data_IF_841149594477
#
_entry.id   IF_841149594477
#
_cell.length_a   1.000
_cell.length_b   1.000
_cell.length_c   1.000
_cell.angle_alpha   90.00
_cell.angle_beta   90.00
_cell.angle_gamma   90.00
#
_symmetry.space_group_name_H-M   'P 1'
#
loop_
_entity.id
_entity.type
_entity.pdbx_description
1 polymer ?
#
# COMPACT_ATOMS: atom_id res chain seq x y z
N UNK A 1 -37.99 21.56 -32.24
CA UNK A 1 -37.04 21.73 -31.98
C UNK A 1 -36.31 20.89 -30.56
N UNK A 2 -35.90 19.98 -30.65
CA UNK A 2 -35.79 18.35 -29.85
C UNK A 2 -34.92 19.12 -29.37
N UNK A 3 -34.35 19.56 -27.77
CA UNK A 3 -32.97 20.28 -27.35
C UNK A 3 -32.20 18.90 -27.35
N UNK A 4 -31.43 18.33 -27.42
CA UNK A 4 -30.64 17.12 -27.21
C UNK A 4 -30.37 17.30 -25.26
N UNK A 5 -30.61 16.14 -24.88
CA UNK A 5 -30.78 16.22 -23.52
C UNK A 5 -29.40 16.41 -23.07
N UNK A 6 -29.47 17.09 -21.72
CA UNK A 6 -27.42 17.34 -21.65
C UNK A 6 -26.64 16.23 -21.05
N UNK A 7 -25.51 16.35 -21.07
CA UNK A 7 -25.11 15.09 -20.83
C UNK A 7 -24.83 15.17 -19.32
N UNK A 8 -24.94 13.49 -18.89
CA UNK A 8 -24.30 13.54 -17.54
C UNK A 8 -23.21 14.12 -16.75
N UNK A 9 -23.47 14.99 -15.92
CA UNK A 9 -21.97 15.47 -15.42
C UNK A 9 -21.14 14.67 -14.80
N UNK A 10 -19.93 14.58 -15.71
CA UNK A 10 -18.62 13.58 -15.25
C UNK A 10 -18.16 14.61 -13.69
N UNK A 11 -17.41 13.32 -12.94
CA UNK A 11 -16.80 13.66 -11.82
C UNK A 11 -15.38 14.59 -11.87
N UNK A 12 -15.29 15.65 -11.95
CA UNK A 12 -14.16 16.70 -11.98
C UNK A 12 -13.38 15.98 -11.41
N UNK A 13 -12.88 15.48 -10.37
CA UNK A 13 -12.37 15.03 -9.98
C UNK A 13 -10.54 14.30 -10.31
N UNK A 14 -10.86 13.34 -11.24
CA UNK A 14 -10.22 12.34 -12.19
C UNK A 14 -9.34 13.34 -13.05
N UNK A 15 -10.59 14.43 -13.72
CA UNK A 15 -9.43 15.37 -14.13
C UNK A 15 -8.63 16.61 -12.98
N UNK A 16 -9.02 16.65 -12.16
CA UNK A 16 -8.62 17.32 -11.50
C UNK A 16 -7.35 17.08 -10.81
N UNK A 17 -6.87 15.64 -10.63
CA UNK A 17 -5.75 14.69 -9.82
C UNK A 17 -5.31 14.86 -11.10
N UNK A 18 -5.49 14.42 -12.72
CA UNK A 18 -4.61 14.65 -13.66
C UNK A 18 -3.58 15.65 -14.14
N UNK A 19 -4.12 17.06 -13.46
CA UNK A 19 -4.00 17.66 -13.66
C UNK A 19 -3.07 18.58 -13.01
N UNK A 20 -3.22 18.00 -11.15
CA UNK A 20 -2.68 18.41 -10.60
C UNK A 20 -0.81 17.38 -10.61
N UNK A 21 -1.05 15.97 -10.95
CA UNK A 21 -0.41 14.93 -11.02
C UNK A 21 0.99 16.01 -12.44
N UNK A 22 0.27 15.71 -13.83
CA UNK A 22 1.04 16.55 -14.69
C UNK A 22 1.92 17.80 -14.33
N UNK A 23 1.37 18.68 -13.39
CA UNK A 23 1.97 20.21 -12.92
C UNK A 23 3.15 19.63 -11.99
N UNK A 24 2.70 18.80 -11.13
CA UNK A 24 4.01 18.40 -10.57
C UNK A 24 4.99 17.65 -11.29
N UNK A 25 4.76 16.67 -12.22
CA UNK A 25 5.99 16.27 -13.28
C UNK A 25 6.49 17.32 -13.81
N UNK A 26 5.90 18.32 -14.55
CA UNK A 26 6.15 19.53 -14.97
C UNK A 26 7.98 20.24 -13.88
N UNK A 27 6.80 20.92 -13.01
CA UNK A 27 7.75 21.84 -11.71
C UNK A 27 8.62 20.55 -11.68
N UNK A 28 8.39 19.29 -11.24
CA UNK A 28 9.54 18.44 -10.62
C UNK A 28 10.70 17.81 -11.88
N UNK A 29 10.34 17.97 -13.16
CA UNK A 29 11.22 17.99 -14.14
C UNK A 29 11.85 19.20 -14.72
N UNK A 30 11.48 20.11 -13.96
CA UNK A 30 12.11 21.89 -14.30
C UNK A 30 13.29 22.24 -13.30
N UNK A 31 12.59 21.43 -12.18
CA UNK A 31 13.68 21.47 -10.82
C UNK A 31 14.90 20.41 -10.99
N UNK A 32 14.23 19.26 -11.34
CA UNK A 32 15.62 18.50 -11.74
C UNK A 32 16.82 18.92 -12.74
N UNK A 33 16.16 19.43 -13.70
CA UNK A 33 16.59 19.83 -15.07
C UNK A 33 18.15 21.35 -14.34
N UNK A 34 17.51 22.20 -13.88
CA UNK A 34 17.99 23.23 -13.21
C UNK A 34 19.22 22.61 -12.04
N UNK A 35 19.27 21.41 -11.96
CA UNK A 35 20.19 21.04 -11.18
C UNK A 35 21.09 19.67 -11.78
N UNK A 36 21.30 19.92 -13.13
CA UNK A 36 22.01 18.79 -14.06
C UNK A 36 23.41 18.96 -14.29
N UNK A 37 23.68 20.31 -13.66
CA UNK A 37 25.19 20.75 -13.76
C UNK A 37 26.01 19.53 -12.33
N UNK A 38 25.16 19.71 -10.92
CA UNK A 38 25.43 19.20 -9.97
C UNK A 38 24.88 17.69 -9.81
N UNK A 39 24.34 17.62 -10.71
CA UNK A 39 23.75 15.94 -11.09
C UNK A 39 25.34 15.02 -11.71
N UNK A 40 25.53 15.93 -12.81
CA UNK A 40 26.29 15.22 -13.30
C UNK A 40 27.98 15.30 -12.77
N UNK A 41 28.17 16.20 -12.16
CA UNK A 41 29.78 16.21 -11.66
C UNK A 41 29.76 15.36 -10.47
N UNK A 42 28.29 15.22 -9.83
CA UNK A 42 28.56 14.16 -8.61
C UNK A 42 28.50 12.59 -9.33
N UNK A 43 28.21 12.62 -10.58
CA UNK A 43 27.96 11.42 -11.02
C UNK A 43 29.56 10.66 -11.49
N UNK A 44 30.34 11.73 -12.59
CA UNK A 44 31.92 11.69 -12.77
C UNK A 44 32.83 11.40 -12.14
N UNK A 45 33.33 10.22 -12.58
CA UNK A 45 34.17 9.78 -11.21
C UNK A 45 35.87 10.68 -11.41
N UNK A 46 35.39 11.80 -12.30
CA UNK A 46 36.91 12.49 -12.68
C UNK A 46 37.21 13.75 -11.76
N UNK A 47 35.71 14.34 -11.28
CA UNK A 47 34.82 15.69 -10.07
C UNK A 47 34.90 14.91 -9.07
N UNK A 48 34.34 12.98 -8.86
CA UNK A 48 33.97 13.00 -7.49
C UNK A 48 34.90 11.59 -7.39
N UNK A 49 36.37 12.13 -6.82
CA UNK A 49 37.44 11.12 -6.40
C UNK A 49 38.25 11.85 -5.05
N UNK A 50 38.11 10.74 -4.46
CA UNK A 50 39.20 10.87 -2.68
C UNK A 50 40.45 11.56 -3.25
N UNK A 51 41.02 11.83 -3.93
CA UNK A 51 42.51 12.51 -4.08
C UNK A 51 42.88 12.19 -5.86
N UNK A 52 43.88 12.95 -5.76
CA UNK A 52 44.66 12.86 -7.19
C UNK A 52 44.73 11.75 -7.81
N UNK A 53 43.94 11.74 -9.01
CA UNK A 53 43.99 10.44 -10.00
C UNK A 53 45.33 9.23 -9.87
N UNK A 54 44.72 8.14 -9.72
CA UNK A 54 46.30 7.66 -9.55
C UNK A 54 46.28 7.18 -10.90
N UNK A 55 48.04 7.23 -11.48
CA UNK A 55 48.57 6.57 -12.81
C UNK A 55 49.77 5.97 -12.54
N UNK A 56 49.90 4.78 -13.31
CA UNK A 56 50.73 3.96 -13.21
C UNK A 56 50.79 3.21 -12.47
N UNK A 57 51.79 2.39 -12.07
CA UNK A 57 52.01 0.85 -11.67
C UNK A 57 52.41 1.67 -10.32
N UNK A 58 52.45 0.87 -9.65
CA UNK A 58 52.94 1.20 -7.79
C UNK A 58 52.14 1.68 -6.62
N UNK A 59 52.65 1.83 -5.64
CA UNK A 59 52.02 1.73 -4.39
C UNK A 59 51.81 3.08 -3.68
N UNK A 60 50.38 3.39 -3.81
CA UNK A 60 50.08 5.24 -3.72
C UNK A 60 49.53 4.98 -2.43
N UNK A 61 49.82 5.99 -1.46
CA UNK A 61 49.18 6.01 -0.11
C UNK A 61 47.74 7.11 0.16
N UNK A 62 46.84 6.35 0.59
CA UNK A 62 45.34 6.84 0.43
C UNK A 62 45.53 7.90 1.47
N UNK A 63 45.42 7.81 2.28
CA UNK A 63 45.63 8.60 3.78
C UNK A 63 44.23 8.33 4.62
N UNK A 64 43.39 8.77 5.47
CA UNK A 64 42.55 8.00 6.13
C UNK A 64 41.03 8.14 5.03
N UNK A 65 40.81 7.04 5.17
CA UNK A 65 39.39 6.64 4.67
C UNK A 65 38.42 6.51 5.17
N UNK A 66 37.18 7.52 5.31
CA UNK A 66 36.05 7.83 6.19
C UNK A 66 34.74 7.17 5.29
N UNK A 67 34.90 6.62 4.18
CA UNK A 67 33.88 6.23 3.52
C UNK A 67 33.27 4.65 4.23
N UNK A 68 32.01 4.19 3.93
CA UNK A 68 32.28 2.78 4.21
C UNK A 68 31.83 1.82 2.62
N UNK A 69 31.85 2.45 1.37
CA UNK A 69 32.36 1.98 0.20
C UNK A 69 32.85 2.75 -0.39
N UNK A 70 33.89 1.92 -1.39
CA UNK A 70 34.79 2.60 -2.39
C UNK A 70 34.51 1.89 -3.71
N UNK A 71 34.68 2.49 -4.78
CA UNK A 71 34.81 1.31 -6.04
C UNK A 71 36.35 2.20 -6.94
N UNK A 72 36.69 1.07 -7.49
CA UNK A 72 37.74 2.14 -8.71
C UNK A 72 37.44 2.46 -10.02
N UNK A 73 37.59 2.98 -10.75
CA UNK A 73 36.58 3.39 -12.10
C UNK A 73 38.00 3.69 -12.99
N UNK A 74 38.49 2.81 -14.30
CA UNK A 74 38.99 3.45 -15.29
C UNK A 74 38.46 2.98 -16.55
N UNK A 75 39.12 4.24 -17.42
CA UNK A 75 38.47 4.10 -19.20
C UNK A 75 38.60 2.77 -19.22
N UNK A 76 37.22 2.21 -20.27
CA UNK A 76 37.93 0.93 -21.06
C UNK A 76 39.08 1.04 -22.54
N UNK A 77 39.52 1.91 -22.35
CA UNK A 77 40.20 1.95 -24.12
C UNK A 77 41.46 2.07 -22.80
N UNK A 78 42.14 2.41 -21.92
CA UNK A 78 43.40 2.13 -21.74
C UNK A 78 43.34 0.21 -20.71
N UNK A 79 44.56 -0.11 -20.86
CA UNK A 79 45.31 -1.42 -20.11
C UNK A 79 44.49 -1.86 -18.87
N UNK A 80 44.52 -2.93 -18.61
CA UNK A 80 43.82 -3.57 -17.39
C UNK A 80 44.53 -3.30 -16.16
N UNK A 81 44.32 -2.58 -15.46
CA UNK A 81 45.03 -3.09 -13.96
C UNK A 81 44.51 -3.58 -13.08
N UNK A 82 45.16 -4.36 -12.38
CA UNK A 82 44.58 -5.13 -11.40
C UNK A 82 45.05 -4.35 -10.28
N UNK A 83 44.43 -4.10 -9.13
CA UNK A 83 44.12 -3.18 -7.95
C UNK A 83 44.15 -3.82 -6.59
N UNK A 84 45.00 -3.94 -5.64
CA UNK A 84 44.62 -4.13 -4.20
C UNK A 84 44.74 -3.24 -3.62
N UNK A 85 44.21 -3.43 -2.38
CA UNK A 85 43.64 -2.45 -1.13
C UNK A 85 44.67 -2.50 0.08
N UNK A 86 45.47 -2.35 1.04
CA UNK A 86 46.14 -2.41 2.00
C UNK A 86 45.66 -1.96 3.19
N UNK A 87 45.70 -2.20 4.48
CA UNK A 87 45.79 -1.43 5.24
C UNK A 87 46.99 -1.14 5.62
N UNK A 88 47.18 0.27 6.09
CA UNK A 88 48.51 1.27 6.60
C UNK A 88 48.35 1.67 7.99
N UNK A 89 49.53 0.66 8.88
CA UNK A 89 49.45 1.42 10.11
C UNK A 89 51.10 2.03 10.30
N UNK A 90 51.01 3.88 10.68
CA UNK A 90 52.06 4.20 10.34
C UNK A 90 52.89 4.52 9.06
N UNK A 91 53.90 3.29 8.71
CA UNK A 91 54.53 3.72 7.67
C UNK A 91 54.72 2.49 6.46
N UNK A 92 54.13 1.42 6.69
CA UNK A 92 53.90 -0.16 6.79
C UNK A 92 52.95 -0.38 5.98
N UNK A 93 52.39 -1.23 5.09
CA UNK A 93 51.57 -1.90 4.25
C UNK A 93 51.40 -2.88 5.72
N UNK A 94 50.38 -3.49 6.02
CA UNK A 94 49.91 -4.02 7.24
C UNK A 94 49.00 -5.20 6.76
N UNK A 95 49.02 -6.38 6.78
CA UNK A 95 48.27 -7.92 6.60
C UNK A 95 48.49 -8.02 5.01
N UNK A 96 47.49 -8.52 4.97
CA UNK A 96 47.06 -9.35 3.40
C UNK A 96 46.67 -8.34 2.72
N UNK A 97 45.94 -8.01 1.32
CA UNK A 97 44.96 -7.19 0.84
C UNK A 97 43.75 -7.60 0.98
N UNK A 98 43.32 -6.79 1.33
CA UNK A 98 41.65 -6.67 1.78
C UNK A 98 40.88 -7.18 0.46
N UNK A 99 39.93 -8.19 0.91
CA UNK A 99 39.19 -8.88 0.31
C UNK A 99 38.04 -8.04 -0.32
N UNK A 100 38.38 -7.94 -1.67
CA UNK A 100 37.25 -7.31 -2.33
C UNK A 100 35.64 -7.96 -2.32
N UNK A 101 34.95 -6.80 -2.30
CA UNK A 101 33.72 -6.97 -1.82
C UNK A 101 32.56 -6.13 -2.57
N UNK A 102 31.70 -6.57 -3.32
CA UNK A 102 30.94 -5.74 -4.10
C UNK A 102 30.06 -4.81 -3.27
N UNK A 103 29.88 -3.61 -3.43
CA UNK A 103 29.18 -2.47 -2.98
C UNK A 103 27.98 -2.60 -3.26
N UNK A 104 26.93 -2.98 -2.35
CA UNK A 104 25.30 -3.14 -2.73
C UNK A 104 24.91 -2.25 -3.21
N UNK A 105 25.16 -1.06 -3.46
CA UNK A 105 25.02 -0.16 -4.53
C UNK A 105 24.78 -0.27 -5.78
N UNK A 106 23.36 -0.40 -6.55
CA UNK A 106 23.35 -0.42 -8.01
C UNK A 106 23.81 0.72 -9.12
N UNK A 107 24.78 1.72 -7.97
CA UNK A 107 25.37 2.98 -8.63
C UNK A 107 26.18 2.81 -9.92
N UNK A 108 25.41 2.98 -10.94
CA UNK A 108 26.46 3.86 -12.05
C UNK A 108 27.11 5.21 -12.55
N UNK A 109 28.58 5.51 -12.64
CA UNK A 109 29.15 6.40 -13.02
C UNK A 109 28.80 6.80 -14.58
N UNK A 110 28.37 8.10 -14.86
CA UNK A 110 28.18 8.96 -15.87
C UNK A 110 29.01 10.36 -16.18
N UNK A 111 29.54 10.38 -17.07
CA UNK A 111 30.38 12.20 -17.28
C UNK A 111 28.93 12.53 -18.39
N UNK A 112 29.07 13.55 -18.15
CA UNK A 112 28.22 14.14 -19.53
C UNK A 112 28.35 14.20 -20.32
N UNK A 113 29.75 13.82 -20.88
CA UNK A 113 30.69 13.81 -22.30
C UNK A 113 30.58 12.61 -22.71
N UNK A 114 29.57 11.83 -22.09
CA UNK A 114 29.02 10.39 -22.85
C UNK A 114 30.31 9.22 -22.63
N UNK A 115 31.41 9.42 -22.19
CA UNK A 115 32.52 8.51 -21.61
C UNK A 115 31.79 7.77 -20.52
N UNK A 116 32.14 6.31 -20.99
CA UNK A 116 31.72 5.19 -19.76
C UNK A 116 32.84 4.89 -19.37
N UNK A 117 33.01 4.54 -18.08
CA UNK A 117 33.75 3.97 -17.24
C UNK A 117 33.48 2.40 -16.77
N UNK A 118 34.55 1.55 -16.44
CA UNK A 118 34.33 0.30 -15.95
C UNK A 118 35.32 0.58 -14.62
N UNK A 119 34.24 -0.25 -13.59
CA UNK A 119 34.34 -0.95 -12.66
C UNK A 119 35.58 -1.64 -12.52
N UNK A 120 37.27 -1.36 -12.14
CA UNK A 120 38.03 -2.41 -11.89
C UNK A 120 38.04 -3.60 -10.73
N UNK A 121 37.82 -2.57 -9.65
CA UNK A 121 37.63 -3.39 -7.77
C UNK A 121 36.58 -2.39 -6.94
N UNK A 122 36.27 -3.32 -6.00
CA UNK A 122 35.59 -2.47 -4.93
C UNK A 122 35.76 -2.70 -4.16
N UNK A 123 35.76 -2.08 -2.69
CA UNK A 123 35.62 -2.60 -1.46
C UNK A 123 34.76 -2.00 -0.35
N UNK A 124 34.55 -2.71 0.72
CA UNK A 124 33.67 -1.78 1.86
C UNK A 124 34.41 -1.97 3.34
N UNK A 125 34.30 -1.01 3.88
CA UNK A 125 35.16 -0.67 4.43
C UNK A 125 34.62 -0.74 5.74
N UNK A 126 34.98 -1.52 6.81
CA UNK A 126 34.30 -1.29 8.39
C UNK A 126 34.29 -0.88 9.40
N UNK A 127 36.29 -0.49 9.03
CA UNK A 127 36.27 0.75 9.64
C UNK A 127 37.59 1.93 8.75
N UNK A 128 37.24 3.08 9.79
CA UNK A 128 37.89 4.11 8.95
C UNK A 128 39.72 4.02 9.61
N UNK A 129 40.74 4.33 8.91
CA UNK A 129 41.80 3.87 9.04
C UNK A 129 42.40 4.62 7.91
N UNK A 130 43.59 4.46 7.62
CA UNK A 130 45.03 4.40 6.94
C UNK A 130 45.04 3.59 5.51
N UNK A 131 44.77 3.60 4.73
CA UNK A 131 45.04 2.30 3.27
C UNK A 131 46.45 2.96 2.30
N UNK A 132 46.36 2.09 1.70
CA UNK A 132 47.21 1.99 0.44
C UNK A 132 46.47 1.46 -0.77
N UNK A 133 46.67 1.65 -2.01
CA UNK A 133 46.78 1.03 -3.05
C UNK A 133 47.87 0.35 -4.06
N UNK A 134 47.48 -0.77 -4.14
CA UNK A 134 48.75 -1.71 -4.79
C UNK A 134 48.21 -1.68 -5.96
N UNK A 135 48.45 -1.13 -7.08
CA UNK A 135 48.43 -0.78 -8.97
C UNK A 135 49.56 -2.02 -9.58
N UNK A 136 49.00 -3.36 -9.94
CA UNK A 136 49.62 -4.19 -10.44
C UNK A 136 49.43 -3.77 -12.22
N UNK A 137 50.11 -4.16 -13.24
CA UNK A 137 49.29 -3.85 -14.61
C UNK A 137 50.41 -5.24 -15.61
N UNK A 138 49.45 -5.99 -16.14
CA UNK A 138 50.34 -6.66 -16.61
C UNK A 138 50.80 -6.46 -17.92
N UNK A 139 50.33 -5.42 -18.68
CA UNK A 139 50.62 -4.17 -20.23
C UNK A 139 51.32 -3.13 -19.35
N UNK A 140 52.44 -2.49 -20.34
CA UNK A 140 52.51 -0.81 -20.00
C UNK A 140 51.57 0.09 -19.57
N UNK A 141 51.46 0.35 -18.29
CA UNK A 141 50.13 1.36 -17.62
C UNK A 141 50.49 2.53 -17.37
N UNK A 142 51.54 2.84 -17.91
CA UNK A 142 52.41 4.54 -17.11
C UNK A 142 51.52 5.54 -17.64
N UNK A 143 50.43 5.63 -18.63
CA UNK A 143 49.75 6.43 -18.85
C UNK A 143 48.04 6.31 -18.78
N UNK A 144 47.76 5.32 -18.22
CA UNK A 144 46.43 4.94 -17.34
C UNK A 144 46.46 5.37 -16.00
N UNK A 145 45.08 6.05 -16.84
CA UNK A 145 44.66 6.66 -14.75
C UNK A 145 43.25 6.09 -14.17
N UNK A 146 43.57 5.49 -13.02
CA UNK A 146 42.40 5.36 -11.60
C UNK A 146 41.87 6.10 -11.00
N UNK A 147 40.70 6.19 -10.87
CA UNK A 147 40.07 7.26 -10.05
C UNK A 147 38.96 6.58 -9.01
N UNK A 148 39.60 6.69 -7.30
CA UNK A 148 39.18 5.88 -6.41
C UNK A 148 37.92 6.89 -5.77
N UNK A 149 36.57 6.26 -6.28
CA UNK A 149 35.61 6.99 -5.71
C UNK A 149 34.68 6.58 -4.28
N UNK A 150 34.30 7.47 -3.31
CA UNK A 150 33.75 7.02 -2.58
C UNK A 150 31.96 6.94 -3.31
N UNK A 151 30.88 5.94 -3.02
CA UNK A 151 30.15 5.97 -3.63
C UNK A 151 28.77 6.26 -2.70
N UNK A 152 29.37 6.16 -0.99
CA UNK A 152 28.64 7.06 0.00
C UNK A 152 28.48 8.68 0.06
N UNK A 153 29.49 8.92 -1.18
CA UNK A 153 29.57 10.39 -0.79
C UNK A 153 29.01 10.29 -2.17
N UNK A 154 28.86 10.16 -2.95
CA UNK A 154 27.68 10.63 -4.19
C UNK A 154 26.48 10.31 -4.21
N UNK A 155 25.75 9.93 -3.06
CA UNK A 155 24.67 9.28 -2.58
C UNK A 155 24.63 10.27 -1.91
N UNK A 156 25.04 10.78 -0.73
CA UNK A 156 24.95 12.34 0.06
C UNK A 156 25.01 13.89 0.09
N UNK A 157 26.29 13.29 -1.04
CA UNK A 157 25.52 15.23 -2.82
C UNK A 157 24.55 15.23 -3.41
N UNK A 158 23.83 14.57 -3.70
CA UNK A 158 22.87 14.22 -4.17
C UNK A 158 21.47 14.50 -3.82
N UNK A 159 21.51 13.32 -2.36
CA UNK A 159 20.60 13.81 -1.47
C UNK A 159 20.83 15.14 -0.38
N UNK A 160 21.84 16.03 -0.43
CA UNK A 160 21.99 17.04 0.09
C UNK A 160 21.42 18.41 -0.46
N UNK A 161 21.30 18.36 -2.28
CA UNK A 161 20.41 19.17 -3.34
C UNK A 161 18.68 19.26 -2.48
N UNK A 162 18.84 19.94 -1.72
CA UNK A 162 17.49 20.34 -1.62
C UNK A 162 16.02 20.18 -2.26
N UNK A 163 16.52 20.72 -3.58
CA UNK A 163 15.60 21.00 -4.86
C UNK A 163 15.55 19.62 -5.49
N UNK A 164 17.28 18.85 -5.85
CA UNK A 164 16.65 17.75 -6.17
C UNK A 164 15.87 16.75 -5.78
N UNK A 165 15.98 16.76 -4.12
CA UNK A 165 14.98 15.97 -3.12
C UNK A 165 13.73 16.15 -3.92
N UNK A 166 13.63 17.29 -3.66
CA UNK A 166 12.25 17.71 -3.58
C UNK A 166 11.78 18.12 -5.61
N UNK A 167 12.35 18.27 -6.23
CA UNK A 167 12.02 18.05 -7.51
C UNK A 167 12.24 16.28 -7.83
N UNK A 168 12.74 15.90 -7.16
CA UNK A 168 12.36 14.19 -8.10
C UNK A 168 11.07 13.57 -6.66
N UNK A 169 11.10 13.85 -5.68
CA UNK A 169 9.84 13.57 -5.07
C UNK A 169 8.52 13.95 -5.68
N UNK A 170 8.17 15.43 -6.43
CA UNK A 170 7.56 15.62 -7.19
C UNK A 170 7.53 15.05 -8.22
N UNK A 171 8.26 14.55 -8.65
CA UNK A 171 8.24 13.92 -9.94
C UNK A 171 7.62 12.42 -9.73
N UNK A 172 8.18 11.62 -8.83
CA UNK A 172 7.65 10.37 -8.69
C UNK A 172 6.20 10.54 -8.39
N UNK A 173 6.22 11.11 -7.28
CA UNK A 173 4.40 11.27 -7.15
C UNK A 173 3.39 11.52 -7.81
N UNK A 174 4.00 12.49 -8.71
CA UNK A 174 3.32 12.78 -10.01
C UNK A 174 3.39 11.44 -11.22
N UNK A 175 4.04 11.03 -11.39
CA UNK A 175 4.37 9.48 -12.19
C UNK A 175 3.45 8.68 -11.66
N UNK A 176 3.25 8.30 -10.48
CA UNK A 176 2.56 7.60 -9.77
C UNK A 176 0.77 8.24 -9.87
N UNK A 177 0.83 9.49 -9.56
CA UNK A 177 -0.72 9.89 -9.40
C UNK A 177 -1.46 10.07 -10.90
N UNK A 178 -0.64 10.94 -11.39
CA UNK A 178 -1.05 10.70 -13.25
C UNK A 178 -1.93 9.37 -13.85
N UNK A 179 -0.80 8.23 -13.65
CA UNK A 179 -1.82 7.17 -14.41
C UNK A 179 -3.04 6.69 -13.54
N UNK A 180 -2.89 7.25 -12.28
CA UNK A 180 -4.41 6.35 -11.58
C UNK A 180 -5.02 7.34 -11.62
N UNK A 181 -5.19 8.91 -11.33
CA UNK A 181 -6.12 10.30 -11.98
C UNK A 181 -6.84 9.75 -13.62
N UNK A 182 -5.86 9.16 -14.87
CA UNK A 182 -6.52 9.03 -15.92
C UNK A 182 -7.27 8.12 -16.34
N UNK A 183 -6.92 6.72 -15.45
CA UNK A 183 -7.86 5.72 -14.91
C UNK A 183 -9.20 5.77 -14.37
N UNK A 184 -9.47 6.85 -13.31
CA UNK A 184 -10.43 7.06 -12.63
C UNK A 184 -11.01 7.98 -13.62
N UNK A 185 -10.40 9.27 -14.72
CA UNK A 185 -11.11 9.85 -15.47
C UNK A 185 -11.64 9.24 -16.69
N UNK A 186 -11.22 7.80 -17.03
CA UNK A 186 -11.82 7.30 -18.18
C UNK A 186 -12.85 6.07 -17.39
N UNK A 187 -12.57 5.83 -16.69
CA UNK A 187 -13.19 4.89 -16.06
C UNK A 187 -15.01 5.95 -15.90
N UNK A 188 -14.98 7.13 -15.32
CA UNK A 188 -16.16 7.96 -15.03
C UNK A 188 -16.73 8.32 -16.29
N UNK A 189 -16.23 8.18 -17.34
CA UNK A 189 -16.62 8.31 -18.58
C UNK A 189 -18.02 7.64 -18.70
N UNK A 190 -19.20 8.33 -18.72
CA UNK A 190 -20.67 7.76 -18.81
C UNK A 190 -20.83 6.92 -19.94
N UNK A 191 -20.67 5.73 -20.56
CA UNK A 191 -20.87 5.13 -21.66
C UNK A 191 -21.89 5.53 -22.27
N UNK A 192 -21.64 5.43 -23.67
CA UNK A 192 -22.88 6.17 -24.42
C UNK A 192 -24.11 4.88 -24.55
N UNK A 193 -23.65 3.69 -24.25
CA UNK A 193 -24.34 3.02 -24.58
C UNK A 193 -25.39 2.57 -23.04
N UNK A 194 -26.90 2.29 -23.79
CA UNK A 194 -27.91 2.53 -22.90
C UNK A 194 -27.45 1.47 -21.63
N UNK A 195 -27.84 1.52 -20.50
CA UNK A 195 -27.72 0.46 -19.43
C UNK A 195 -28.75 -0.29 -18.82
N UNK A 196 -30.34 0.03 -19.53
CA UNK A 196 -31.15 -0.97 -19.25
C UNK A 196 -31.99 -0.58 -20.24
N UNK A 197 -32.57 -1.82 -21.02
CA UNK A 197 -33.32 -1.77 -22.03
C UNK A 197 -34.63 -2.10 -21.93
N UNK A 198 -35.84 -1.95 -21.96
CA UNK A 198 -37.12 -1.99 -22.26
C UNK A 198 -37.88 -3.22 -23.22
N UNK A 199 -38.40 -4.13 -22.86
CA UNK A 199 -39.43 -4.87 -23.65
C UNK A 199 -40.66 -3.83 -23.97
N UNK A 200 -40.53 -3.54 -25.28
CA UNK A 200 -42.23 -2.83 -25.30
C UNK A 200 -43.03 -4.29 -25.55
N UNK A 201 -44.09 -4.00 -25.52
CA UNK A 201 -45.37 -4.44 -25.69
C UNK A 201 -45.16 -5.82 -26.73
N UNK A 202 -44.60 -5.25 -28.18
CA UNK A 202 -44.98 -5.85 -29.30
C UNK A 202 -42.91 -6.85 -29.29
N UNK A 203 -42.61 -6.89 -28.18
CA UNK A 203 -41.15 -7.53 -27.88
C UNK A 203 -39.91 -6.65 -28.28
N UNK A 204 -40.02 -5.39 -28.63
CA UNK A 204 -39.30 -4.55 -29.14
C UNK A 204 -38.12 -4.07 -28.24
N UNK A 205 -36.97 -3.99 -28.07
CA UNK A 205 -36.06 -3.63 -27.25
C UNK A 205 -35.96 -2.39 -27.39
N UNK A 206 -36.28 -1.26 -26.46
CA UNK A 206 -36.37 0.61 -26.45
C UNK A 206 -35.05 0.18 -25.15
N UNK A 207 -34.16 1.71 -25.97
CA UNK A 207 -33.26 2.02 -25.09
C UNK A 207 -33.84 2.92 -24.29
N UNK A 208 -34.00 3.22 -22.97
CA UNK A 208 -34.44 3.99 -22.30
C UNK A 208 -33.31 4.86 -21.83
N UNK A 209 -33.26 5.94 -22.74
CA UNK A 209 -31.99 6.75 -22.68
C UNK A 209 -31.99 7.90 -21.43
N UNK A 210 -33.04 8.02 -20.41
CA UNK A 210 -33.73 8.92 -19.67
C UNK A 210 -33.99 8.13 -18.61
N UNK A 211 -33.24 7.75 -17.44
CA UNK A 211 -34.09 7.64 -15.89
C UNK A 211 -33.63 8.88 -14.77
N UNK A 212 -34.09 10.23 -15.59
CA UNK A 212 -33.89 11.43 -14.84
C UNK A 212 -35.13 11.59 -13.69
N UNK A 213 -34.61 11.15 -12.11
CA UNK A 213 -35.69 11.57 -11.74
C UNK A 213 -36.53 12.48 -11.59
N UNK A 214 -36.20 13.41 -12.18
CA UNK A 214 -37.19 14.98 -12.15
C UNK A 214 -37.97 15.11 -13.35
N UNK A 215 -38.18 14.52 -14.72
CA UNK A 215 -39.17 14.13 -16.06
C UNK A 215 -39.42 13.02 -16.27
N UNK A 216 -40.52 12.46 -15.47
CA UNK A 216 -41.49 11.27 -15.96
C UNK A 216 -42.35 11.45 -17.36
N UNK A 217 -41.11 11.89 -17.97
CA UNK A 217 -42.27 11.85 -19.45
C UNK A 217 -42.30 10.55 -20.40
N UNK A 218 -42.59 8.91 -20.09
CA UNK A 218 -42.89 8.07 -20.88
C UNK A 218 -44.23 7.20 -20.57
N UNK A 219 -45.33 7.94 -20.29
CA UNK A 219 -46.49 8.05 -19.54
C UNK A 219 -47.97 8.26 -20.44
N UNK A 220 -47.28 9.28 -21.07
CA UNK A 220 -48.94 9.84 -21.65
C UNK A 220 -48.47 10.12 -23.16
N UNK A 221 -48.53 8.93 -23.81
CA UNK A 221 -49.28 8.48 -24.63
C UNK A 221 -50.62 8.27 -25.23
N UNK A 222 -51.59 9.14 -24.65
CA UNK A 222 -52.88 8.45 -24.07
C UNK A 222 -53.33 9.51 -25.32
N UNK A 223 -53.62 9.03 -26.64
CA UNK A 223 -53.47 9.28 -27.99
C UNK A 223 -54.15 8.66 -28.97
N UNK A 224 -54.99 8.24 -29.12
CA UNK A 224 -55.62 7.13 -30.25
C UNK A 224 -55.42 5.56 -30.04
N UNK A 225 -56.48 4.86 -29.00
CA UNK A 225 -57.44 3.74 -29.85
C UNK A 225 -58.26 3.19 -29.01
N UNK A 226 -59.34 2.44 -29.41
CA UNK A 226 -60.59 2.31 -29.00
C UNK A 226 -60.47 1.55 -27.88
N UNK A 227 -61.95 2.01 -26.66
CA UNK A 227 -62.74 1.25 -25.77
C UNK A 227 -62.45 -0.25 -25.59
N UNK A 228 -61.71 -0.67 -24.68
CA UNK A 228 -61.52 -2.31 -24.13
C UNK A 228 -61.98 -2.24 -22.77
N UNK A 229 -62.50 -3.22 -22.64
CA UNK A 229 -63.28 -3.50 -21.14
C UNK A 229 -62.17 -3.73 -20.25
N UNK A 230 -62.41 -3.18 -18.97
CA UNK A 230 -61.42 -3.68 -17.34
C UNK A 230 -61.30 -4.99 -17.34
N UNK A 231 -60.50 -5.69 -17.43
CA UNK A 231 -60.34 -6.87 -16.51
C UNK A 231 -59.20 -7.10 -15.97
N UNK A 232 -59.74 -7.55 -14.09
CA UNK A 232 -58.90 -7.11 -13.62
C UNK A 232 -57.52 -7.67 -12.97
N UNK A 233 -56.18 -8.13 -12.51
CA UNK A 233 -55.52 -8.82 -12.79
C UNK A 233 -55.46 -9.20 -11.29
N UNK A 234 -55.27 -10.68 -11.37
CA UNK A 234 -55.40 -12.08 -10.61
C UNK A 234 -54.46 -11.97 -9.38
N UNK A 235 -53.89 -10.90 -8.89
CA UNK A 235 -53.09 -11.40 -7.86
C UNK A 235 -52.56 -9.80 -6.94
N UNK A 236 -53.46 -8.91 -6.36
CA UNK A 236 -53.31 -7.55 -6.39
C UNK A 236 -53.92 -8.39 -4.32
N UNK A 237 -53.06 -9.38 -3.53
CA UNK A 237 -53.54 -9.22 -2.63
C UNK A 237 -52.83 -9.33 -1.50
N UNK A 238 -51.39 -8.07 -1.51
CA UNK A 238 -50.61 -7.30 -0.77
C UNK A 238 -50.79 -6.22 -0.74
N UNK A 239 -52.05 -5.98 0.17
CA UNK A 239 -51.36 -4.46 0.64
C UNK A 239 -50.77 -3.63 1.08
N UNK A 240 -49.71 -3.16 0.60
CA UNK A 240 -49.04 -2.38 1.16
C UNK A 240 -49.36 -1.63 1.92
N UNK A 241 -48.80 -1.59 3.35
CA UNK A 241 -49.32 -1.00 4.45
C UNK A 241 -48.17 0.35 4.51
N UNK A 242 -48.65 1.73 4.84
CA UNK A 242 -47.88 2.66 4.83
C UNK A 242 -46.83 2.92 5.74
N UNK A 243 -45.80 3.31 6.55
CA UNK A 243 -44.81 3.07 7.29
C UNK A 243 -45.59 3.68 8.79
N UNK A 244 -45.47 3.72 9.50
CA UNK A 244 -46.41 4.22 10.86
C UNK A 244 -44.51 4.31 11.25
N UNK A 245 -44.26 5.54 12.00
CA UNK A 245 -43.49 5.99 12.58
C UNK A 245 -43.38 5.05 14.33
N UNK A 246 -43.04 4.34 14.25
CA UNK A 246 -43.42 3.72 15.74
C UNK A 246 -41.85 2.27 15.49
N UNK A 247 -41.79 2.47 16.66
CA UNK A 247 -40.32 2.18 16.69
C UNK A 247 -40.67 0.47 16.88
N UNK A 248 -40.52 -0.29 15.82
CA UNK A 248 -40.26 -1.64 15.27
C UNK A 248 -39.44 -2.24 16.10
N UNK A 249 -40.06 -3.62 17.11
CA UNK A 249 -39.22 -4.44 17.65
C UNK A 249 -39.29 -5.69 17.03
N UNK A 250 -38.20 -5.90 16.49
CA UNK A 250 -37.73 -6.76 15.40
C UNK A 250 -37.37 -8.00 16.15
N UNK A 251 -37.59 -8.30 17.27
CA UNK A 251 -38.08 -9.54 18.17
C UNK A 251 -38.89 -10.47 17.18
N UNK A 252 -40.15 -10.10 16.40
CA UNK A 252 -41.20 -10.76 15.76
C UNK A 252 -40.69 -11.28 14.64
N UNK A 253 -39.90 -10.60 13.94
CA UNK A 253 -39.45 -10.68 12.24
C UNK A 253 -37.69 -11.83 12.48
N UNK A 254 -37.52 -11.54 13.74
CA UNK A 254 -36.19 -12.40 13.81
C UNK A 254 -36.66 -14.27 14.32
N UNK A 255 -38.13 -13.96 14.81
CA UNK A 255 -38.38 -15.36 15.71
C UNK A 255 -39.57 -15.59 14.10
N UNK A 256 -39.62 -15.05 12.77
CA UNK A 256 -39.94 -15.31 11.57
C UNK A 256 -38.91 -15.64 10.58
N UNK A 257 -37.66 -15.40 11.13
CA UNK A 257 -36.45 -16.00 10.38
C UNK A 257 -36.35 -14.89 9.11
N UNK A 258 -36.54 -13.50 9.29
CA UNK A 258 -36.44 -12.66 8.09
C UNK A 258 -35.38 -11.93 8.74
N UNK A 259 -34.97 -12.00 10.21
CA UNK A 259 -33.83 -11.40 10.53
C UNK A 259 -32.78 -12.60 11.27
N UNK A 260 -31.25 -12.25 10.95
CA UNK A 260 -30.17 -12.56 12.17
C UNK A 260 -30.30 -12.40 13.58
N UNK A 261 -30.31 -13.27 14.14
CA UNK A 261 -30.16 -13.08 15.85
C UNK A 261 -28.74 -12.29 16.11
N UNK A 262 -28.41 -11.15 17.06
CA UNK A 262 -27.43 -10.76 17.74
C UNK A 262 -26.08 -11.49 17.61
N UNK A 263 -26.41 -13.07 18.04
CA UNK A 263 -25.07 -13.99 18.26
C UNK A 263 -25.17 -14.78 17.18
N UNK A 264 -26.00 -15.04 16.09
CA UNK A 264 -25.34 -15.05 14.97
C UNK A 264 -24.59 -14.42 13.97
N UNK A 265 -25.05 -12.67 13.76
CA UNK A 265 -24.22 -11.97 13.45
C UNK A 265 -23.20 -11.72 14.33
N UNK A 266 -22.71 -12.31 15.61
CA UNK A 266 -21.60 -12.09 16.18
C UNK A 266 -20.20 -13.09 16.12
N UNK A 267 -20.82 -14.14 15.78
CA UNK A 267 -20.30 -15.58 14.97
C UNK A 267 -19.76 -15.09 13.53
N UNK A 268 -20.55 -14.65 12.71
CA UNK A 268 -20.00 -14.40 11.32
C UNK A 268 -18.96 -12.96 11.10
N UNK A 269 -19.20 -12.14 12.48
CA UNK A 269 -18.37 -11.13 12.00
C UNK A 269 -16.70 -11.60 12.90
N UNK A 270 -16.34 -13.02 13.58
CA UNK A 270 -15.52 -13.66 14.13
C UNK A 270 -14.70 -14.30 12.86
N UNK A 271 -16.08 -14.51 11.83
CA UNK A 271 -15.33 -15.67 10.92
C UNK A 271 -16.06 -17.14 11.00
N UNK A 272 -16.45 -17.09 11.70
CA UNK A 272 -16.97 -18.71 12.62
C UNK A 272 -18.17 -19.04 11.82
N UNK A 273 -18.48 -19.32 10.63
CA UNK A 273 -19.62 -19.56 9.77
C UNK A 273 -20.15 -20.93 10.17
N UNK A 274 -19.46 -21.87 10.83
CA UNK A 274 -20.12 -23.16 11.10
C UNK A 274 -20.80 -22.71 12.04
N UNK A 275 -20.25 -21.86 13.52
CA UNK A 275 -21.08 -21.76 14.79
C UNK A 275 -22.55 -21.05 14.55
N UNK A 276 -22.26 -20.04 13.51
CA UNK A 276 -23.60 -19.38 13.33
C UNK A 276 -24.42 -20.16 12.64
N UNK A 277 -24.15 -21.34 11.93
CA UNK A 277 -25.21 -22.69 11.41
C UNK A 277 -25.78 -23.14 12.31
N UNK A 278 -24.95 -23.48 13.02
CA UNK A 278 -25.63 -24.36 14.44
C UNK A 278 -26.44 -23.71 15.17
N UNK A 279 -26.53 -22.23 15.58
CA UNK A 279 -26.84 -21.83 16.84
C UNK A 279 -28.41 -21.44 15.81
N UNK A 280 -28.28 -21.03 14.45
CA UNK A 280 -29.55 -21.23 13.56
C UNK A 280 -30.70 -22.59 13.49
N UNK A 281 -29.86 -23.94 13.78
CA UNK A 281 -30.27 -25.00 14.29
C UNK A 281 -31.16 -25.24 15.73
N UNK A 282 -30.41 -24.93 16.17
CA UNK A 282 -30.59 -25.39 18.12
C UNK A 282 -31.38 -24.43 18.69
N UNK A 283 -31.47 -22.59 18.56
CA UNK A 283 -32.54 -21.64 18.91
C UNK A 283 -33.88 -21.73 18.41
N UNK A 284 -33.84 -22.93 17.19
CA UNK A 284 -35.14 -22.41 16.59
C UNK A 284 -36.42 -23.22 17.91
N UNK A 285 -36.32 -23.85 18.62
CA UNK A 285 -36.64 -24.54 19.67
C UNK A 285 -36.28 -25.12 20.72
N UNK A 286 -36.04 -23.54 21.37
CA UNK A 286 -36.06 -23.73 23.47
C UNK A 286 -37.15 -22.56 23.53
N UNK A 287 -38.00 -22.77 24.35
CA UNK A 287 -38.80 -22.00 25.24
C UNK A 287 -37.74 -21.29 26.30
N UNK A 288 -37.81 -20.22 26.33
CA UNK A 288 -36.72 -19.70 27.52
C UNK A 288 -37.29 -20.64 29.13
N UNK A 289 -36.14 -20.95 29.45
CA UNK A 289 -36.66 -21.44 30.94
C UNK A 289 -36.88 -20.22 32.01
N UNK A 290 -36.89 -20.55 33.20
CA UNK A 290 -37.43 -19.49 33.74
C UNK A 290 -36.60 -18.78 34.62
N UNK A 291 -35.24 -19.53 34.84
CA UNK A 291 -34.05 -19.00 35.11
C UNK A 291 -33.45 -18.00 34.24
N UNK A 292 -33.86 -17.81 32.90
CA UNK A 292 -32.91 -16.38 31.84
C UNK A 292 -34.04 -15.75 32.09
N UNK A 293 -35.51 -15.32 32.55
CA UNK A 293 -36.45 -14.61 32.34
C UNK A 293 -36.17 -13.91 33.62
N UNK A 294 -35.53 -14.36 34.67
CA UNK A 294 -34.82 -13.66 35.57
C UNK A 294 -33.84 -13.08 35.85
N UNK A 295 -32.83 -13.63 34.81
CA UNK A 295 -31.41 -12.91 34.64
C UNK A 295 -31.54 -11.90 33.57
N UNK A 296 -32.97 -11.95 32.66
CA UNK A 296 -33.27 -10.69 32.06
C UNK A 296 -33.91 -9.41 32.81
N UNK A 297 -34.82 -9.63 33.78
CA UNK A 297 -35.07 -8.94 34.21
C UNK A 297 -34.47 -7.58 35.69
N UNK A 298 -33.79 -8.81 35.64
CA UNK A 298 -32.01 -8.28 36.71
C UNK A 298 -31.41 -7.33 35.90
N UNK A 299 -31.23 -7.37 34.51
CA UNK A 299 -30.09 -6.63 34.25
C UNK A 299 -31.06 -5.79 33.08
N UNK A 300 -32.55 -5.55 32.84
CA UNK A 300 -33.43 -5.11 32.60
C UNK A 300 -33.74 -3.72 34.09
N UNK A 301 -33.50 -4.03 35.59
CA UNK A 301 -33.62 -3.20 36.66
C UNK A 301 -32.24 -2.80 36.50
N UNK A 302 -31.24 -3.04 35.96
CA UNK A 302 -29.75 -3.16 36.24
C UNK A 302 -29.64 -1.46 35.13
N UNK A 303 -29.98 -2.22 34.06
CA UNK A 303 -29.92 -0.77 32.55
C UNK A 303 -30.96 0.20 33.50
N UNK A 304 -32.12 -0.16 33.71
CA UNK A 304 -32.93 1.10 34.14
C UNK A 304 -32.12 2.22 35.61
N UNK A 305 -31.60 1.47 36.28
CA UNK A 305 -30.83 1.88 37.05
C UNK A 305 -29.29 2.94 36.39
N UNK A 306 -29.51 2.82 35.44
CA UNK A 306 -28.01 3.70 34.60
C UNK A 306 -28.86 4.87 34.09
N UNK A 307 -30.13 5.12 33.59
CA UNK A 307 -30.61 6.13 33.12
C UNK A 307 -31.50 6.91 34.36
N UNK A 308 -31.32 7.07 35.25
CA UNK A 308 -31.61 7.49 36.82
C UNK A 308 -30.45 8.27 37.40
N UNK A 309 -29.81 8.24 37.00
CA UNK A 309 -28.12 8.91 37.37
C UNK A 309 -28.02 8.57 39.08
N UNK A 310 -28.47 7.67 39.35
CA UNK A 310 -27.84 7.41 40.96
C UNK A 310 -26.29 6.28 41.04
N UNK A 311 -25.27 6.81 41.93
CA UNK A 311 -24.11 6.17 42.05
C UNK A 311 -24.44 4.22 42.48
N UNK A 312 -23.54 3.85 41.14
CA UNK A 312 -24.02 2.13 41.63
C UNK A 312 -23.59 1.97 42.99
N UNK A 313 -24.15 1.13 44.12
CA UNK A 313 -23.88 -0.04 44.86
C UNK A 313 -22.81 -1.54 44.40
N UNK A 314 -21.90 -1.53 45.52
CA UNK A 314 -20.78 -2.67 44.76
C UNK A 314 -22.17 -4.25 45.07
N UNK A 315 -21.71 -5.32 43.94
CA UNK A 315 -22.02 -6.49 43.70
C UNK A 315 -21.10 -6.94 45.24
N UNK A 316 -22.14 -8.07 45.91
CA UNK A 316 -21.36 -9.05 46.34
C UNK A 316 -21.75 -10.48 45.80
N UNK A 317 -20.33 -11.28 45.96
CA UNK A 317 -19.98 -12.53 45.51
C UNK A 317 -21.11 -13.48 45.46
N UNK A 318 -21.49 -14.07 44.60
CA UNK A 318 -22.04 -15.16 44.21
C UNK A 318 -21.08 -16.43 44.51
N UNK A 319 -21.31 -17.74 45.67
CA UNK A 319 -20.76 -18.62 45.44
C UNK A 319 -20.86 -19.99 44.43
N UNK A 320 -19.92 -20.72 44.02
CA UNK A 320 -20.44 -21.30 42.97
C UNK A 320 -19.92 -22.76 43.82
N UNK A 321 -20.90 -23.71 43.97
CA UNK A 321 -20.96 -25.11 44.60
C UNK A 321 -20.12 -25.95 43.44
N UNK A 322 -18.93 -26.41 43.78
CA UNK A 322 -18.63 -28.12 43.15
C UNK A 322 -19.06 -28.91 42.66
N UNK A 323 -18.85 -29.50 41.83
CA UNK A 323 -19.10 -30.79 41.21
C UNK A 323 -17.92 -31.14 40.34
N UNK A 324 -17.23 -32.38 40.99
CA UNK A 324 -15.98 -33.18 40.31
C UNK A 324 -16.37 -34.06 39.13
N UNK A 325 -16.19 -34.35 38.03
CA UNK A 325 -16.39 -35.27 37.16
C UNK A 325 -15.15 -35.99 36.49
N UNK A 326 -14.42 -36.62 36.60
CA UNK A 326 -13.32 -37.25 36.15
C UNK A 326 -12.62 -37.67 35.15
N UNK A 327 -11.69 -37.27 34.95
CA UNK A 327 -10.87 -37.37 33.99
C UNK A 327 -10.06 -38.65 33.51
N UNK A 328 -10.48 -38.91 31.89
CA UNK A 328 -10.23 -39.95 31.70
C UNK A 328 -8.81 -39.10 30.50
N UNK A 329 -7.94 -40.22 29.74
CA UNK A 329 -6.44 -40.14 29.63
C UNK A 329 -5.87 -39.91 28.19
N UNK A 330 -5.16 -39.45 28.19
CA UNK A 330 -4.00 -39.26 26.87
C UNK A 330 -3.81 -38.84 25.59
N UNK A 331 -3.26 -38.32 24.69
CA UNK A 331 -2.16 -38.38 23.91
C UNK A 331 -1.24 -37.38 23.96
N UNK A 332 0.02 -37.17 23.70
CA UNK A 332 1.19 -35.97 24.38
C UNK A 332 1.33 -35.79 22.78
N UNK A 333 1.94 -34.38 22.83
CA UNK A 333 2.61 -33.69 21.57
C UNK A 333 3.27 -32.80 22.02
N UNK A 334 4.56 -31.97 22.03
CA UNK A 334 5.52 -31.37 22.52
C UNK A 334 5.50 -30.38 22.56
N UNK A 335 6.37 -29.70 23.48
CA UNK A 335 6.14 -28.02 24.00
C UNK A 335 6.64 -26.98 22.54
N UNK A 336 5.79 -26.62 22.25
CA UNK A 336 6.81 -24.92 21.54
C UNK A 336 7.04 -24.33 22.31
N UNK A 337 8.37 -23.41 22.33
CA UNK A 337 9.02 -22.72 23.96
C UNK A 337 8.42 -21.31 22.92
N UNK A 338 7.67 -20.67 24.33
CA UNK A 338 6.81 -19.81 24.59
C UNK A 338 7.58 -18.30 24.08
N UNK A 339 8.97 -18.40 24.30
CA UNK A 339 10.00 -17.23 24.19
C UNK A 339 10.85 -17.34 22.77
N UNK A 340 10.54 -17.56 21.90
CA UNK A 340 11.08 -17.33 20.58
C UNK A 340 11.32 -16.18 19.82
N UNK A 341 10.36 -15.01 20.16
CA UNK A 341 10.64 -13.67 19.95
C UNK A 341 11.37 -12.81 20.47
N UNK A 342 11.85 -12.96 21.66
CA UNK A 342 13.13 -12.92 22.35
C UNK A 342 14.75 -12.58 22.06
N UNK A 343 14.83 -13.12 20.92
CA UNK A 343 15.94 -13.78 19.83
C UNK A 343 16.56 -13.05 18.98
N UNK A 344 15.24 -12.06 18.86
CA UNK A 344 15.38 -11.04 17.72
C UNK A 344 15.92 -9.67 17.64
N UNK A 345 15.76 -9.37 19.12
CA UNK A 345 16.62 -7.70 19.72
C UNK A 345 17.94 -7.83 19.85
N UNK A 346 19.07 -9.07 19.66
CA UNK A 346 20.18 -8.66 20.06
C UNK A 346 20.70 -9.59 18.69
N UNK A 347 21.09 -8.96 17.66
CA UNK A 347 21.63 -8.83 16.34
C UNK A 347 22.04 -7.55 16.01
#
# INVERSE_FOLDING_TARGET
MMQAPEPAKRSPWGFRLAVVGGVMILLGAVMMSSQSDSINAAMDPREQHHDEPYTGAGTHALGELNGTCYRLYQLPSEPVMSVEMHRVEGSALVGEALTEKACKLDWQVMAADGTEFVERASWTLNESGEYALVIECEEDCTESTAWLVPIDAIQNDLLSSTWLVVGGAMCCLGILTTPLALVVYFASKPSRAPRVMMVGPEGQLIPITDVNPDHPTLFTQEEQMPQQPAVAPPFSDTAEHQPSEQFVDGMQDVAAGSLLTTEQVYALMRGDVEGAQEHAKTERYQTTTPEDTIQDAANAAAIASWDEGVPLAEPKPVQRTSTTKKRTSAATEPAGNADAWKDWDEQ
#
